data_IF_496379389793
#
_entry.id   IF_496379389793
#
_cell.length_a   1.000
_cell.length_b   1.000
_cell.length_c   1.000
_cell.angle_alpha   90.00
_cell.angle_beta   90.00
_cell.angle_gamma   90.00
#
_symmetry.space_group_name_H-M   'P 1'
#
loop_
_entity.id
_entity.type
_entity.pdbx_description
1 polymer ?
#
# COMPACT_ATOMS: atom_id res chain seq x y z
N UNK A 1 10.74 6.90 22.04
CA UNK A 1 9.88 7.40 20.73
C UNK A 1 10.44 6.82 19.50
N UNK A 2 10.39 5.55 19.23
CA UNK A 2 11.15 4.60 18.42
C UNK A 2 10.40 3.82 17.19
N UNK A 3 10.11 4.97 16.29
CA UNK A 3 9.30 4.59 15.07
C UNK A 3 9.26 5.07 13.95
N UNK A 4 10.33 5.82 13.80
CA UNK A 4 10.55 6.82 12.92
C UNK A 4 11.58 5.77 11.43
N UNK A 5 12.59 4.94 11.88
CA UNK A 5 13.59 4.69 11.34
C UNK A 5 13.46 3.06 10.36
N UNK A 6 11.80 2.36 10.42
CA UNK A 6 11.52 1.35 9.53
C UNK A 6 11.00 2.09 8.36
N UNK A 7 10.49 3.55 8.31
CA UNK A 7 9.84 3.47 7.03
C UNK A 7 10.79 4.12 5.69
N UNK A 8 12.06 4.36 5.96
CA UNK A 8 13.11 5.14 5.09
C UNK A 8 13.68 3.48 4.38
N UNK A 9 13.71 2.18 4.96
CA UNK A 9 14.22 0.95 4.44
C UNK A 9 13.10 0.48 3.28
N UNK A 10 12.02 0.39 3.40
CA UNK A 10 10.59 0.00 2.69
C UNK A 10 10.90 1.01 1.14
N UNK A 11 11.36 2.06 1.36
CA UNK A 11 11.31 2.74 0.37
C UNK A 11 12.56 2.63 -0.63
N UNK A 12 13.72 1.41 -0.02
CA UNK A 12 15.08 1.28 -0.92
C UNK A 12 14.34 -0.07 -1.91
N UNK A 13 13.17 -0.86 -1.00
CA UNK A 13 12.99 -2.20 -1.83
C UNK A 13 11.70 -1.98 -3.18
N UNK A 14 11.01 -1.01 -2.95
CA UNK A 14 9.95 -0.60 -3.54
C UNK A 14 8.60 -1.24 -3.27
N UNK A 15 9.04 -1.97 -1.90
CA UNK A 15 7.59 -2.88 -1.73
C UNK A 15 7.07 -2.34 -0.58
N UNK A 16 5.73 -2.65 -0.12
CA UNK A 16 4.66 -1.92 0.63
C UNK A 16 4.49 -3.30 1.54
N UNK A 17 4.21 -2.74 2.52
CA UNK A 17 3.41 -4.16 3.69
C UNK A 17 1.37 -3.33 4.44
N UNK A 18 1.20 -4.10 3.72
CA UNK A 18 -0.46 -3.67 4.12
C UNK A 18 -0.29 -2.15 5.38
N UNK A 19 0.31 -2.79 6.77
CA UNK A 19 0.28 -1.56 7.22
C UNK A 19 0.48 -0.32 6.48
N UNK A 20 1.59 -0.34 5.94
CA UNK A 20 2.39 0.47 5.19
C UNK A 20 1.57 1.40 4.02
N UNK A 21 0.91 0.97 3.88
CA UNK A 21 -0.24 1.05 2.66
C UNK A 21 -1.80 1.69 3.14
N UNK A 22 -2.10 0.98 4.06
CA UNK A 22 -2.95 1.71 5.37
C UNK A 22 -2.65 3.16 6.12
N UNK A 23 -1.08 3.14 6.46
CA UNK A 23 -0.67 4.83 7.08
C UNK A 23 -0.84 5.57 5.68
N UNK A 24 -0.29 5.41 4.26
CA UNK A 24 -0.14 5.99 3.34
C UNK A 24 -1.03 6.72 2.70
N UNK A 25 -2.80 5.58 2.72
CA UNK A 25 -3.75 6.05 2.23
C UNK A 25 -4.55 6.98 3.46
N UNK A 26 -4.44 6.56 4.51
CA UNK A 26 -4.65 6.93 5.58
C UNK A 26 -6.81 6.06 5.72
N UNK A 27 -6.57 5.51 5.27
CA UNK A 27 -7.65 4.45 4.93
C UNK A 27 -7.90 3.42 6.11
N UNK A 28 -9.64 2.81 6.46
CA UNK A 28 -9.13 1.70 7.24
C UNK A 28 -8.84 0.34 6.53
N UNK A 29 -8.21 -0.95 7.36
CA UNK A 29 -8.02 -2.03 6.98
C UNK A 29 -9.26 -2.74 6.26
N UNK A 30 -10.82 -2.41 6.48
CA UNK A 30 -11.63 -3.00 5.74
C UNK A 30 -11.55 -2.34 4.42
N UNK A 31 -11.44 -1.32 4.26
CA UNK A 31 -11.45 -1.08 2.96
C UNK A 31 -9.78 -1.07 2.28
N UNK A 32 -8.93 -1.41 2.51
CA UNK A 32 -8.03 -2.50 1.91
C UNK A 32 -8.36 -3.46 1.35
N UNK A 33 -9.18 -4.11 2.11
CA UNK A 33 -9.62 -5.20 2.32
C UNK A 33 -10.62 -5.47 0.58
N UNK A 34 -11.12 -4.57 0.77
CA UNK A 34 -12.16 -4.27 -0.72
C UNK A 34 -11.04 -4.15 -1.79
N UNK A 35 -9.93 -3.42 -1.61
CA UNK A 35 -9.42 -3.22 -2.98
C UNK A 35 -8.69 -3.83 -3.65
N UNK A 36 -7.96 -4.89 -2.00
CA UNK A 36 -7.67 -6.54 -2.62
C UNK A 36 -8.90 -6.97 -3.73
N UNK A 37 -10.10 -7.41 -3.10
CA UNK A 37 -11.21 -8.06 -3.33
C UNK A 37 -11.64 -7.65 -4.72
N UNK A 38 -11.47 -6.35 -5.08
CA UNK A 38 -11.94 -5.49 -6.55
C UNK A 38 -10.67 -5.63 -7.46
N UNK A 39 -9.51 -6.35 -7.37
CA UNK A 39 -8.88 -6.30 -8.25
C UNK A 39 -7.78 -4.50 -8.18
N UNK A 40 -8.30 -3.73 -7.81
CA UNK A 40 -7.67 -2.40 -7.49
C UNK A 40 -6.00 -2.16 -7.27
N UNK A 41 -6.08 -3.05 -6.23
CA UNK A 41 -4.38 -3.06 -5.67
C UNK A 41 -4.17 -4.34 -5.79
N UNK A 42 -2.90 -4.95 -6.78
CA UNK A 42 -2.14 -5.97 -7.14
C UNK A 42 -1.53 -6.41 -5.64
N UNK A 43 -1.75 -7.54 -5.17
CA UNK A 43 -0.99 -8.09 -4.23
C UNK A 43 -0.13 -8.89 -4.54
N UNK A 44 1.00 -9.12 -4.22
CA UNK A 44 1.96 -10.18 -3.94
C UNK A 44 1.91 -10.85 -2.42
N UNK A 45 1.75 -12.28 -2.47
CA UNK A 45 2.10 -12.84 -1.18
C UNK A 45 2.99 -13.40 -1.15
N UNK A 46 4.37 -13.28 -0.32
CA UNK A 46 5.65 -14.23 0.02
C UNK A 46 5.44 -14.94 1.13
N UNK A 47 5.40 -16.03 1.04
CA UNK A 47 5.74 -16.94 2.11
C UNK A 47 3.35 -16.49 2.61
N UNK A 48 3.99 -15.83 4.25
CA UNK A 48 2.94 -15.39 4.51
C UNK A 48 2.42 -14.19 4.66
N UNK A 49 3.08 -13.52 4.10
CA UNK A 49 3.12 -12.19 4.12
C UNK A 49 2.27 -11.65 3.11
N UNK A 50 1.84 -10.72 3.02
CA UNK A 50 1.07 -9.51 1.77
C UNK A 50 2.17 -8.56 1.47
N UNK A 51 2.37 -8.23 0.41
CA UNK A 51 2.87 -7.04 0.17
C UNK A 51 2.28 -6.52 -0.91
N UNK A 52 2.75 -5.42 -1.20
CA UNK A 52 2.15 -4.38 -2.86
C UNK A 52 3.43 -3.95 -3.38
N UNK A 53 3.32 -3.93 -4.88
CA UNK A 53 4.17 -3.58 -5.18
C UNK A 53 4.58 -1.72 -5.34
N UNK A 54 5.63 -0.86 -5.20
CA UNK A 54 5.51 0.55 -5.37
C UNK A 54 4.34 1.15 -6.51
N UNK A 55 4.84 0.42 -7.89
CA UNK A 55 4.31 1.08 -9.20
C UNK A 55 2.41 0.83 -9.08
N UNK A 56 2.39 -0.15 -8.15
CA UNK A 56 0.59 -0.60 -8.08
C UNK A 56 0.24 0.68 -7.09
N UNK A 57 0.95 0.91 -6.10
CA UNK A 57 0.38 2.10 -5.15
C UNK A 57 0.59 3.18 -6.05
N UNK A 58 1.80 3.93 -6.86
CA UNK A 58 1.41 4.92 -7.50
C UNK A 58 0.46 5.12 -8.52
N UNK A 59 0.23 4.20 -9.26
CA UNK A 59 -1.08 4.07 -10.33
C UNK A 59 -2.23 4.49 -9.44
N UNK A 60 -2.52 3.64 -7.96
CA UNK A 60 -3.91 3.90 -7.04
C UNK A 60 -3.66 5.32 -6.66
N UNK A 61 -2.59 6.11 -6.55
CA UNK A 61 -2.33 7.20 -6.32
C UNK A 61 -2.91 8.22 -7.58
N UNK A 62 -2.24 8.15 -8.77
CA UNK A 62 -3.05 8.59 -9.20
C UNK A 62 -4.03 8.90 -9.81
N UNK A 63 -5.02 7.29 -9.85
CA UNK A 63 -6.27 7.30 -10.05
C UNK A 63 -7.55 7.91 -9.02
N UNK A 64 -7.20 7.72 -7.88
CA UNK A 64 -7.30 8.46 -6.74
C UNK A 64 -7.13 9.94 -7.21
N UNK A 65 -6.56 10.53 -7.54
CA UNK A 65 -6.17 12.34 -7.67
C UNK A 65 -7.00 12.74 -9.11
N UNK A 66 -7.47 11.65 -10.38
CA UNK A 66 -8.33 11.92 -11.13
C UNK A 66 -9.59 11.65 -10.99
N UNK A 67 -9.98 10.96 -10.07
CA UNK A 67 -11.49 10.81 -9.57
C UNK A 67 -12.30 11.71 -8.54
N UNK A 68 -10.97 12.45 -8.29
CA UNK A 68 -11.30 13.94 -6.76
C UNK A 68 -11.27 14.90 -7.57
N UNK A 69 -11.12 15.02 -8.87
CA UNK A 69 -10.65 16.48 -10.07
C UNK A 69 -12.38 16.68 -10.91
#
# INVERSE_FOLDING_TARGET
MTKLKQASDLKAKGIYTRQKVIDLFQIAHPTLRVWQKKGILKEAQVERRVYFSRKGIEALFNQERVNNG
#
